data_IF_603997568897
#
_entry.id   IF_603997568897
#
_cell.length_a   1.000
_cell.length_b   1.000
_cell.length_c   1.000
_cell.angle_alpha   90.00
_cell.angle_beta   90.00
_cell.angle_gamma   90.00
#
_symmetry.space_group_name_H-M   'P 1'
#
loop_
_entity.id
_entity.type
_entity.pdbx_description
1 polymer ?
#
# COMPACT_ATOMS: atom_id res chain seq x y z
N UNK A 1 5.22 -22.60 15.18
CA UNK A 1 5.14 -21.79 15.93
C UNK A 1 6.39 -21.62 16.20
N UNK A 2 6.96 -20.40 16.33
CA UNK A 2 8.60 -19.87 16.07
C UNK A 2 9.12 -20.72 17.92
N UNK A 3 10.13 -20.92 17.74
CA UNK A 3 10.80 -21.10 18.92
C UNK A 3 11.62 -20.25 19.11
N UNK A 4 11.18 -18.77 19.59
CA UNK A 4 11.50 -17.84 20.31
C UNK A 4 12.23 -17.42 21.56
N UNK A 5 13.08 -17.36 22.11
CA UNK A 5 13.32 -17.27 23.71
C UNK A 5 12.77 -15.62 23.93
N UNK A 6 11.92 -15.90 25.43
CA UNK A 6 11.41 -14.91 25.23
C UNK A 6 12.21 -13.04 25.61
N UNK A 7 13.47 -13.25 26.40
CA UNK A 7 14.51 -12.26 25.84
C UNK A 7 14.98 -12.21 24.56
N UNK A 8 15.10 -12.50 23.63
CA UNK A 8 14.90 -12.11 21.99
C UNK A 8 14.13 -11.31 21.80
N UNK A 9 12.52 -11.74 21.82
CA UNK A 9 11.60 -10.72 21.79
C UNK A 9 11.60 -9.26 22.89
N UNK A 10 11.87 -9.53 24.09
CA UNK A 10 12.34 -8.35 24.96
C UNK A 10 13.66 -7.42 24.03
N UNK A 11 14.55 -7.76 23.36
CA UNK A 11 15.51 -7.51 23.13
C UNK A 11 15.25 -6.39 22.24
N UNK A 12 14.15 -7.03 20.98
CA UNK A 12 13.59 -6.37 20.01
C UNK A 12 12.59 -5.13 20.31
N UNK A 13 11.47 -5.59 21.17
CA UNK A 13 10.84 -4.25 22.08
C UNK A 13 11.51 -3.09 22.61
N UNK A 14 12.59 -3.09 23.72
CA UNK A 14 13.84 -2.64 24.04
C UNK A 14 14.76 -1.39 22.39
N UNK A 15 15.11 -2.13 21.60
CA UNK A 15 15.41 -1.67 20.24
C UNK A 15 14.28 -0.81 19.90
N UNK A 16 12.85 -1.15 20.07
CA UNK A 16 12.37 -0.39 19.43
C UNK A 16 11.83 -1.22 17.88
N UNK A 17 12.17 -1.83 17.62
CA UNK A 17 12.02 -2.76 16.32
C UNK A 17 10.72 -3.36 16.67
N UNK A 18 9.89 -3.53 17.97
CA UNK A 18 8.63 -4.42 18.19
C UNK A 18 8.18 -3.90 19.02
N UNK A 19 6.74 -3.80 18.79
CA UNK A 19 5.81 -2.80 19.73
C UNK A 19 4.18 -3.79 19.87
N UNK A 20 4.68 -4.58 20.72
CA UNK A 20 3.30 -6.01 20.71
C UNK A 20 2.00 -4.99 21.93
N UNK A 21 0.94 -5.36 21.52
CA UNK A 21 -0.27 -4.55 22.10
C UNK A 21 -0.34 -5.93 23.49
N UNK A 22 -0.66 -4.95 24.56
CA UNK A 22 -0.68 -5.47 26.01
C UNK A 22 -2.20 -5.37 26.38
N UNK A 23 -2.58 -6.83 26.78
CA UNK A 23 -4.27 -6.92 27.38
C UNK A 23 -4.22 -6.52 28.45
N UNK A 24 -5.45 -6.47 29.45
CA UNK A 24 -5.60 -5.54 30.73
C UNK A 24 -4.95 -6.80 31.53
N UNK A 25 -4.51 -7.94 31.36
CA UNK A 25 -3.69 -8.72 32.75
C UNK A 25 -1.72 -8.57 32.14
N UNK A 26 -1.97 -7.03 31.45
CA UNK A 26 -0.13 -6.82 31.14
C UNK A 26 0.60 -7.72 30.10
N UNK A 27 -0.53 -8.97 29.69
CA UNK A 27 0.53 -9.96 28.25
C UNK A 27 0.82 -9.31 27.20
N UNK A 28 1.54 -9.88 26.81
CA UNK A 28 2.08 -9.60 25.19
C UNK A 28 0.86 -9.92 24.70
N UNK A 29 0.38 -9.15 23.54
CA UNK A 29 -0.64 -9.64 22.40
C UNK A 29 0.07 -9.39 20.97
N UNK A 30 0.44 -10.43 20.32
CA UNK A 30 0.87 -10.60 18.99
C UNK A 30 0.21 -10.86 17.77
N UNK A 31 0.08 -9.67 17.08
CA UNK A 31 -0.61 -9.88 16.02
C UNK A 31 0.15 -10.22 14.66
N UNK A 32 -0.77 -10.99 13.49
CA UNK A 32 0.09 -11.60 12.23
C UNK A 32 1.21 -10.74 11.65
N UNK A 33 1.10 -9.33 12.00
CA UNK A 33 1.74 -8.05 11.39
C UNK A 33 3.28 -8.07 12.31
N UNK A 34 2.97 -8.35 13.45
CA UNK A 34 3.94 -8.25 14.76
C UNK A 34 4.51 -10.01 14.54
N UNK A 35 4.03 -10.97 14.10
CA UNK A 35 4.68 -12.46 13.50
C UNK A 35 5.30 -12.06 12.21
N UNK A 36 4.47 -11.53 11.43
CA UNK A 36 5.85 -11.31 10.02
C UNK A 36 7.33 -10.90 10.26
N UNK A 37 7.21 -9.44 11.02
CA UNK A 37 8.44 -8.49 11.55
C UNK A 37 9.48 -9.43 12.21
N UNK A 38 9.04 -10.39 13.05
CA UNK A 38 9.49 -11.15 13.93
C UNK A 38 10.65 -11.93 13.14
N UNK A 39 9.80 -12.51 12.23
CA UNK A 39 10.48 -13.40 11.21
C UNK A 39 11.23 -12.98 10.32
N UNK A 40 10.82 -11.55 9.97
CA UNK A 40 12.01 -10.55 9.26
C UNK A 40 13.52 -10.01 9.56
N UNK A 41 12.78 -9.98 10.57
CA UNK A 41 14.44 -9.68 12.34
C UNK A 41 15.01 -10.79 12.15
N UNK A 42 14.37 -11.90 12.24
CA UNK A 42 15.18 -12.99 12.79
C UNK A 42 16.01 -13.62 11.10
N UNK A 43 15.37 -13.70 10.12
CA UNK A 43 16.30 -13.48 8.61
C UNK A 43 17.09 -12.40 8.71
N UNK A 44 16.96 -11.40 8.72
CA UNK A 44 18.18 -10.39 9.04
C UNK A 44 19.44 -10.80 9.57
N UNK A 45 19.34 -10.81 10.86
CA UNK A 45 20.10 -11.04 12.22
C UNK A 45 20.62 -12.42 12.07
N UNK A 46 19.78 -13.83 12.06
CA UNK A 46 20.42 -15.30 11.92
C UNK A 46 21.16 -15.58 10.89
N UNK A 47 20.77 -15.29 9.21
CA UNK A 47 20.83 -15.53 7.77
C UNK A 47 21.59 -14.82 7.32
N UNK A 48 20.95 -13.11 7.23
CA UNK A 48 22.29 -12.49 6.35
C UNK A 48 23.06 -11.48 7.48
N UNK A 49 22.85 -11.99 8.66
CA UNK A 49 23.94 -11.53 9.61
C UNK A 49 23.88 -9.80 9.99
N UNK A 50 22.70 -9.14 9.55
CA UNK A 50 22.32 -7.44 10.18
C UNK A 50 22.83 -7.50 11.50
N UNK A 51 23.18 -6.41 12.03
CA UNK A 51 23.04 -6.25 13.51
C UNK A 51 21.53 -5.27 13.63
N UNK A 52 21.38 -5.21 14.85
CA UNK A 52 19.93 -4.56 15.10
C UNK A 52 20.14 -3.47 14.73
N UNK A 53 21.09 -2.23 14.72
CA UNK A 53 20.87 -0.88 14.08
C UNK A 53 20.38 -1.04 12.51
N UNK A 54 21.19 -2.19 11.76
CA UNK A 54 20.91 -2.19 10.26
C UNK A 54 19.19 -2.91 10.23
N UNK A 55 18.99 -3.70 11.25
CA UNK A 55 17.58 -4.11 11.01
C UNK A 55 16.61 -3.19 11.74
N UNK A 56 16.55 -1.81 12.28
CA UNK A 56 15.83 -0.99 12.28
C UNK A 56 15.64 0.07 11.46
N UNK A 57 17.13 0.44 10.60
CA UNK A 57 16.87 1.10 8.91
C UNK A 57 15.79 0.33 8.10
N UNK A 58 16.54 -0.83 8.15
CA UNK A 58 15.54 -1.55 6.78
C UNK A 58 14.25 -1.85 7.43
N UNK A 59 13.65 -1.67 8.51
CA UNK A 59 12.31 -1.89 8.84
C UNK A 59 11.76 -0.29 8.49
N UNK A 60 12.24 0.77 9.17
CA UNK A 60 11.95 2.36 9.03
C UNK A 60 11.60 2.22 7.19
N UNK A 61 12.79 1.93 6.39
CA UNK A 61 12.69 1.99 5.45
C UNK A 61 11.71 1.38 4.59
N UNK A 62 11.16 -0.15 4.58
CA UNK A 62 9.88 -1.07 4.60
C UNK A 62 9.07 -0.11 5.30
N UNK A 63 8.60 0.84 6.42
CA UNK A 63 7.27 0.79 6.62
C UNK A 63 7.38 2.58 5.73
N UNK A 64 8.03 3.18 5.36
CA UNK A 64 8.23 4.48 4.75
C UNK A 64 7.91 4.00 2.95
N UNK A 65 7.88 2.80 2.45
CA UNK A 65 7.98 2.61 1.25
C UNK A 65 6.48 2.07 1.46
N UNK A 66 5.84 1.28 2.14
CA UNK A 66 4.69 0.48 2.44
C UNK A 66 3.85 1.61 2.72
N UNK A 67 3.70 3.16 3.31
CA UNK A 67 3.50 4.15 3.28
C UNK A 67 2.90 5.18 2.03
N UNK A 68 4.24 4.83 0.85
CA UNK A 68 4.47 6.01 -0.06
C UNK A 68 3.31 5.03 -1.13
N UNK A 69 3.77 3.68 -1.36
CA UNK A 69 2.51 2.67 -2.00
C UNK A 69 0.92 3.41 -1.60
N UNK A 70 0.54 3.18 -0.12
CA UNK A 70 -0.91 3.72 0.46
C UNK A 70 -0.99 4.75 -0.54
N UNK A 71 -0.14 5.91 -0.49
CA UNK A 71 -0.32 7.14 -0.81
C UNK A 71 -0.77 7.15 -2.54
N UNK A 72 0.36 6.37 -2.85
CA UNK A 72 0.23 6.28 -4.78
C UNK A 72 -1.40 5.44 -5.08
N UNK A 73 -1.95 4.33 -4.34
CA UNK A 73 -3.02 3.49 -4.58
C UNK A 73 -3.58 4.83 -4.02
N UNK A 74 -4.01 5.54 -2.99
CA UNK A 74 -4.89 6.11 -2.67
C UNK A 74 -5.00 7.56 -3.63
N UNK A 75 -3.78 7.61 -4.49
CA UNK A 75 -3.95 8.98 -5.50
C UNK A 75 -4.43 8.34 -6.71
N UNK A 76 -3.95 7.02 -7.30
CA UNK A 76 -4.89 6.29 -8.61
C UNK A 76 -6.09 5.98 -8.41
N UNK A 77 -6.47 5.66 -7.21
CA UNK A 77 -8.46 5.29 -6.78
C UNK A 77 -9.25 6.65 -7.04
N UNK A 78 -8.60 7.63 -6.48
CA UNK A 78 -9.48 9.14 -6.42
C UNK A 78 -9.17 9.64 -7.80
N UNK A 79 -8.23 9.23 -9.13
CA UNK A 79 -8.54 9.76 -10.19
C UNK A 79 -9.32 8.85 -10.88
N UNK A 80 -9.02 7.53 -10.52
CA UNK A 80 -10.19 6.87 -11.53
C UNK A 80 -11.93 6.70 -11.23
N UNK A 81 -11.92 7.18 -9.63
CA UNK A 81 -13.33 7.94 -9.09
C UNK A 81 -13.82 9.14 -9.89
N UNK A 82 -12.81 10.18 -10.16
CA UNK A 82 -13.32 10.63 -10.77
C UNK A 82 -13.42 11.13 -12.23
N UNK A 83 -12.91 9.74 -12.96
CA UNK A 83 -13.09 9.94 -15.01
C UNK A 83 -14.05 9.26 -14.46
N UNK A 84 -14.52 7.79 -13.67
CA UNK A 84 -15.92 7.20 -13.83
C UNK A 84 -16.85 8.21 -13.58
N UNK A 85 -17.11 9.32 -12.69
CA UNK A 85 -17.86 10.42 -12.40
C UNK A 85 -17.97 11.23 -14.02
N UNK A 86 -17.06 11.49 -14.55
CA UNK A 86 -17.43 11.97 -15.58
C UNK A 86 -17.56 11.63 -17.19
N UNK A 87 -16.90 10.22 -17.34
CA UNK A 87 -17.66 9.40 -17.92
C UNK A 87 -18.93 9.09 -17.83
N UNK A 88 -19.82 8.71 -16.45
CA UNK A 88 -21.12 9.13 -16.34
C UNK A 88 -21.86 9.68 -16.86
N UNK A 89 -21.10 11.37 -16.90
CA UNK A 89 -21.91 12.60 -17.11
C UNK A 89 -22.25 12.50 -18.15
N UNK A 90 -20.87 11.97 -19.14
CA UNK A 90 -20.94 12.64 -20.16
C UNK A 90 -22.16 11.21 -21.07
N UNK A 91 -22.34 10.07 -20.50
CA UNK A 91 -23.44 9.04 -20.57
C UNK A 91 -24.50 9.25 -20.35
N UNK A 92 -24.83 10.11 -19.43
CA UNK A 92 -26.12 10.51 -19.21
C UNK A 92 -27.16 11.68 -19.87
N UNK A 93 -25.82 12.40 -20.81
CA UNK A 93 -25.90 14.00 -21.14
C UNK A 93 -26.10 13.12 -22.85
N UNK A 94 -25.87 11.75 -23.25
CA UNK A 94 -26.13 11.26 -24.45
C UNK A 94 -27.26 10.60 -24.44
N UNK A 95 -28.06 10.12 -23.45
CA UNK A 95 -29.12 9.98 -23.20
C UNK A 95 -30.21 10.47 -22.89
N UNK A 96 -29.94 11.65 -22.84
CA UNK A 96 -31.13 12.53 -22.99
C UNK A 96 -30.53 13.79 -23.39
N UNK A 97 -29.98 13.71 -24.67
CA UNK A 97 -29.91 14.81 -26.08
C UNK A 97 -29.50 14.01 -27.15
N UNK A 98 -30.51 14.48 -28.32
CA UNK A 98 -30.36 14.03 -29.75
C UNK A 98 -28.46 14.73 -30.07
N UNK A 99 -27.79 13.95 -30.50
CA UNK A 99 -26.29 13.77 -30.96
C UNK A 99 -25.95 15.52 -31.44
N UNK A 100 -24.75 16.45 -31.29
CA UNK A 100 -24.31 17.34 -32.28
C UNK A 100 -23.40 17.10 -33.40
N UNK A 101 -23.69 16.62 -34.12
CA UNK A 101 -22.08 16.27 -35.10
C UNK A 101 -21.62 17.08 -35.46
N UNK A 102 -19.96 16.66 -35.68
CA UNK A 102 -18.93 17.16 -36.81
C UNK A 102 -17.62 17.55 -36.24
N UNK A 103 -16.70 17.55 -36.98
CA UNK A 103 -15.88 17.55 -37.87
C UNK A 103 -15.13 16.62 -38.47
N UNK A 104 -15.15 15.48 -39.70
CA UNK A 104 -13.78 15.70 -40.02
C UNK A 104 -14.90 14.92 -41.86
N UNK A 105 -14.38 15.61 -42.44
CA UNK A 105 -14.16 15.46 -43.68
C UNK A 105 -15.35 14.69 -44.79
N UNK A 106 -16.61 15.45 -45.28
CA UNK A 106 -17.59 15.12 -46.56
C UNK A 106 -16.21 15.57 -47.36
N UNK A 107 -15.60 14.96 -48.18
CA UNK A 107 -15.16 15.15 -49.39
C UNK A 107 -16.42 15.02 -50.09
N UNK A 108 -16.51 16.01 -51.00
CA UNK A 108 -17.31 16.03 -52.23
C UNK A 108 -16.78 17.40 -52.47
N UNK A 109 -16.18 16.34 -54.09
CA UNK A 109 -16.09 17.37 -55.67
C UNK A 109 -16.02 15.82 -56.39
N UNK A 110 -17.01 16.53 -57.58
CA UNK A 110 -18.01 15.86 -58.61
C UNK A 110 -17.06 15.49 -59.97
N UNK A 111 -17.13 14.31 -60.18
CA UNK A 111 -16.61 14.56 -62.01
C UNK A 111 -17.27 15.32 -62.66
N UNK A 112 -16.02 15.45 -63.71
CA UNK A 112 -16.37 16.11 -64.56
C UNK A 112 -15.03 15.53 -65.92
#
# INVERSE_FOLDING_TARGET
MFDIHPQTLRTYEREGLLRPARTGGNTRVFSQTDVERIELILRLTKELGVNLAGVEVILNMRDRIDAMQRQVNGLLKAMAERFDAEMKEWGDREEEGLVPVGRRGLLRRSRS
#
